data_IF_900499765077
#
_entry.id   IF_900499765077
#
_cell.length_a   1.000
_cell.length_b   1.000
_cell.length_c   1.000
_cell.angle_alpha   90.00
_cell.angle_beta   90.00
_cell.angle_gamma   90.00
#
_symmetry.space_group_name_H-M   'P 1'
#
loop_
_entity.id
_entity.type
_entity.pdbx_description
1 polymer ?
#
# COMPACT_ATOMS: atom_id res chain seq x y z
N UNK A 1 -9.59 -62.42 -46.15
CA UNK A 1 -10.82 -61.80 -46.22
C UNK A 1 -10.80 -60.90 -44.69
N UNK A 2 -9.87 -59.85 -44.98
CA UNK A 2 -9.73 -58.79 -43.90
C UNK A 2 -10.74 -58.24 -42.91
N UNK A 3 -10.30 -58.16 -41.71
CA UNK A 3 -11.30 -56.90 -41.16
C UNK A 3 -10.19 -56.34 -40.48
N UNK A 4 -10.22 -54.79 -40.34
CA UNK A 4 -9.51 -53.82 -40.17
C UNK A 4 -10.19 -53.45 -38.61
N UNK A 5 -8.87 -53.03 -37.99
CA UNK A 5 -9.11 -52.62 -36.34
C UNK A 5 -9.34 -51.25 -36.38
N UNK A 6 -9.90 -51.21 -35.05
CA UNK A 6 -10.39 -49.64 -34.89
C UNK A 6 -8.99 -49.20 -33.31
N UNK A 7 -8.05 -48.02 -33.73
CA UNK A 7 -7.62 -47.47 -32.67
C UNK A 7 -8.77 -46.84 -32.01
N UNK A 8 -8.67 -46.59 -30.97
CA UNK A 8 -8.91 -45.98 -29.78
C UNK A 8 -8.37 -44.62 -29.41
N UNK A 9 -8.59 -43.34 -29.68
CA UNK A 9 -8.29 -42.14 -28.95
C UNK A 9 -8.15 -42.28 -27.42
N UNK A 10 -7.51 -42.15 -27.15
CA UNK A 10 -6.94 -41.95 -25.76
C UNK A 10 -6.77 -40.84 -25.20
N UNK A 11 -7.66 -40.08 -24.38
CA UNK A 11 -7.68 -38.86 -24.20
C UNK A 11 -7.37 -38.59 -22.73
N UNK A 12 -6.20 -38.15 -23.03
CA UNK A 12 -5.23 -38.06 -21.79
C UNK A 12 -5.50 -36.23 -21.05
N UNK A 13 -6.50 -36.23 -20.27
CA UNK A 13 -7.03 -35.15 -19.45
C UNK A 13 -5.62 -34.72 -18.85
N UNK A 14 -5.17 -33.53 -19.02
CA UNK A 14 -3.74 -33.21 -18.49
C UNK A 14 -4.49 -32.18 -16.71
N UNK A 15 -4.00 -33.08 -16.20
CA UNK A 15 -4.28 -31.66 -14.91
C UNK A 15 -3.75 -30.68 -14.84
N UNK A 16 -4.52 -29.76 -14.59
CA UNK A 16 -4.14 -28.42 -13.97
C UNK A 16 -2.77 -28.48 -13.19
N UNK A 17 -2.04 -27.83 -13.51
CA UNK A 17 -0.60 -27.72 -13.13
C UNK A 17 -1.06 -26.30 -11.86
N UNK A 18 -0.76 -26.85 -10.36
CA UNK A 18 -0.40 -26.10 -9.16
C UNK A 18 0.04 -25.25 -9.60
N UNK A 19 -0.29 -23.68 -9.68
CA UNK A 19 0.58 -22.72 -9.86
C UNK A 19 0.46 -22.44 -8.73
N UNK A 20 1.65 -22.89 -7.50
CA UNK A 20 1.64 -22.58 -6.55
C UNK A 20 2.48 -21.04 -6.50
N UNK A 21 2.73 -20.86 -5.42
CA UNK A 21 3.29 -19.05 -5.25
C UNK A 21 4.78 -18.93 -5.25
N UNK A 22 5.31 -19.57 -6.17
CA UNK A 22 6.88 -19.43 -6.22
C UNK A 22 7.16 -18.89 -7.51
N UNK A 23 5.93 -18.26 -8.65
CA UNK A 23 6.51 -18.39 -10.11
C UNK A 23 6.89 -16.59 -10.02
N UNK A 24 6.64 -15.77 -8.52
CA UNK A 24 6.95 -14.42 -8.28
C UNK A 24 8.31 -13.95 -8.45
N UNK A 25 9.49 -14.08 -8.29
CA UNK A 25 11.05 -13.79 -8.21
C UNK A 25 11.14 -13.99 -9.91
N UNK A 26 10.19 -14.40 -11.08
CA UNK A 26 10.70 -14.26 -12.31
C UNK A 26 10.19 -13.15 -12.16
N UNK A 27 8.86 -12.89 -12.27
CA UNK A 27 8.21 -11.35 -12.50
C UNK A 27 9.11 -9.99 -12.16
N UNK A 28 9.54 -10.09 -11.42
CA UNK A 28 10.50 -8.74 -10.80
C UNK A 28 11.09 -8.32 -12.22
N UNK A 29 11.41 -9.06 -12.92
CA UNK A 29 11.96 -8.16 -14.68
C UNK A 29 10.70 -8.25 -15.31
N UNK A 30 9.21 -8.93 -15.09
CA UNK A 30 8.22 -8.25 -15.92
C UNK A 30 7.75 -7.18 -15.47
N UNK A 31 7.55 -6.63 -14.10
CA UNK A 31 7.26 -5.86 -13.49
C UNK A 31 8.11 -4.52 -13.78
N UNK A 32 9.59 -4.81 -13.70
CA UNK A 32 10.55 -2.82 -14.34
C UNK A 32 10.16 -2.86 -16.19
N UNK A 33 10.08 -3.57 -16.44
CA UNK A 33 10.64 -3.67 -17.95
C UNK A 33 9.58 -3.39 -19.17
N UNK A 34 8.41 -4.24 -18.60
CA UNK A 34 7.47 -3.83 -20.11
C UNK A 34 6.12 -2.81 -19.54
N UNK A 35 6.16 -2.64 -17.77
CA UNK A 35 5.26 -1.29 -17.01
C UNK A 35 5.91 -0.08 -17.38
N UNK A 36 7.00 -0.01 -17.14
CA UNK A 36 7.74 1.15 -17.43
C UNK A 36 7.79 1.47 -19.11
N UNK A 37 8.10 0.42 -19.68
CA UNK A 37 8.03 0.46 -21.50
C UNK A 37 6.45 0.85 -21.78
N UNK A 38 5.32 0.66 -20.91
CA UNK A 38 4.10 1.22 -21.56
C UNK A 38 4.27 2.81 -20.93
N UNK A 39 4.92 2.92 -19.90
CA UNK A 39 5.06 4.87 -19.49
C UNK A 39 5.86 5.82 -20.56
N UNK A 40 7.14 4.76 -20.92
CA UNK A 40 7.29 5.48 -21.89
C UNK A 40 6.74 6.45 -23.53
N UNK A 41 5.27 5.14 -23.57
CA UNK A 41 4.83 5.31 -24.80
C UNK A 41 3.72 6.89 -24.31
N UNK A 42 3.61 6.88 -22.51
CA UNK A 42 2.58 7.74 -22.04
C UNK A 42 3.33 9.61 -22.32
N UNK A 43 4.30 9.41 -21.68
CA UNK A 43 5.51 10.55 -22.11
C UNK A 43 5.38 11.14 -23.70
N UNK A 44 5.16 10.49 -24.14
CA UNK A 44 4.93 10.81 -26.32
C UNK A 44 3.46 11.19 -26.51
N UNK A 45 2.03 11.14 -25.40
CA UNK A 45 1.28 10.98 -25.70
C UNK A 45 0.19 12.62 -25.32
N UNK A 46 1.30 13.72 -24.93
CA UNK A 46 0.49 14.80 -24.89
C UNK A 46 0.33 15.75 -23.43
N UNK A 47 0.80 14.82 -22.52
CA UNK A 47 0.86 15.15 -21.11
C UNK A 47 1.77 16.74 -21.14
N UNK A 48 1.79 18.13 -20.63
CA UNK A 48 2.20 19.34 -20.07
C UNK A 48 3.88 19.00 -19.32
N UNK A 49 4.67 19.09 -20.27
CA UNK A 49 5.81 18.67 -19.48
C UNK A 49 6.31 19.82 -19.02
N UNK A 50 5.84 21.09 -18.95
CA UNK A 50 6.11 22.36 -18.81
C UNK A 50 7.10 22.76 -17.21
N UNK A 51 6.91 21.99 -16.52
CA UNK A 51 7.51 22.22 -15.00
C UNK A 51 7.02 20.94 -13.90
N UNK A 52 6.60 19.63 -14.30
CA UNK A 52 7.03 18.72 -13.61
C UNK A 52 7.77 17.49 -14.26
N UNK A 53 8.47 16.59 -13.84
CA UNK A 53 8.65 15.25 -14.63
C UNK A 53 7.66 14.44 -14.73
N UNK A 54 7.00 14.30 -15.92
CA UNK A 54 6.20 13.27 -16.32
C UNK A 54 7.09 11.79 -15.88
N UNK A 55 5.95 10.75 -16.28
CA UNK A 55 6.54 9.80 -16.40
C UNK A 55 8.09 9.27 -16.86
N UNK A 56 8.14 10.27 -17.50
CA UNK A 56 9.67 10.70 -17.74
C UNK A 56 10.99 10.28 -16.35
N UNK A 57 10.23 10.31 -15.55
CA UNK A 57 11.22 10.04 -14.39
C UNK A 57 11.37 8.80 -13.77
N UNK A 58 10.84 7.71 -14.97
CA UNK A 58 10.97 6.65 -14.91
C UNK A 58 11.60 5.89 -16.05
N UNK A 59 12.14 6.67 -16.74
CA UNK A 59 12.63 6.78 -18.42
C UNK A 59 14.20 5.73 -17.46
N UNK A 60 14.90 4.57 -18.88
CA UNK A 60 15.79 3.62 -18.71
C UNK A 60 16.62 4.54 -18.29
N UNK A 61 16.90 5.45 -18.06
CA UNK A 61 18.41 6.46 -17.61
C UNK A 61 18.34 6.46 -16.16
N UNK A 62 17.25 6.74 -15.45
CA UNK A 62 16.79 6.80 -13.99
C UNK A 62 16.57 4.86 -13.78
N UNK A 63 16.90 4.16 -14.22
CA UNK A 63 15.95 2.64 -13.99
C UNK A 63 17.70 1.99 -14.15
N UNK A 64 18.85 2.75 -14.80
CA UNK A 64 20.13 2.61 -14.55
C UNK A 64 20.91 2.70 -13.61
N UNK A 65 20.38 4.10 -13.01
CA UNK A 65 20.46 4.59 -11.82
C UNK A 65 20.09 3.97 -10.36
N UNK A 66 18.53 3.34 -10.59
CA UNK A 66 18.21 2.43 -9.42
C UNK A 66 19.53 0.77 -9.03
N UNK A 67 19.88 0.62 -10.23
CA UNK A 67 20.76 -0.51 -10.14
C UNK A 67 21.50 -0.24 -9.55
N UNK A 68 22.62 0.75 -9.75
CA UNK A 68 23.56 1.16 -9.16
C UNK A 68 23.16 1.66 -7.26
N UNK A 69 22.25 1.89 -7.49
CA UNK A 69 21.74 3.02 -5.91
C UNK A 69 20.83 1.53 -4.52
N UNK A 70 20.26 0.52 -5.29
CA UNK A 70 20.76 -0.66 -4.71
C UNK A 70 21.45 -1.44 -4.37
N UNK A 71 22.46 -1.68 -5.69
CA UNK A 71 23.80 -2.46 -5.32
C UNK A 71 24.79 -1.09 -4.10
N UNK A 72 24.66 -0.01 -4.39
CA UNK A 72 25.12 0.86 -3.07
C UNK A 72 24.55 0.71 -1.82
N UNK A 73 23.89 0.83 -1.79
CA UNK A 73 23.00 -0.25 -0.33
C UNK A 73 23.09 -1.42 0.05
N UNK A 74 23.47 -1.96 -1.15
CA UNK A 74 23.46 -3.62 -0.44
C UNK A 74 24.74 -4.03 0.67
N UNK A 75 24.97 -3.36 0.65
CA UNK A 75 26.29 -3.58 1.64
C UNK A 75 25.97 -2.36 2.81
N UNK A 76 25.39 -1.63 2.99
CA UNK A 76 25.19 -0.87 4.17
C UNK A 76 24.28 -1.19 5.21
N UNK A 77 24.69 -0.85 6.41
CA UNK A 77 23.86 -1.20 7.26
C UNK A 77 22.13 -0.47 7.55
N UNK A 78 21.13 -1.55 7.77
CA UNK A 78 19.94 -0.75 7.84
C UNK A 78 19.83 0.33 8.78
N UNK A 79 18.91 1.17 8.84
CA UNK A 79 18.52 1.59 9.92
C UNK A 79 18.06 1.28 11.15
N UNK A 80 18.81 1.63 12.04
CA UNK A 80 18.19 1.03 13.56
C UNK A 80 16.63 0.92 13.61
N UNK A 81 15.81 0.37 13.86
CA UNK A 81 14.34 -0.13 14.24
C UNK A 81 14.52 1.36 15.51
N UNK A 82 12.96 1.87 15.60
CA UNK A 82 12.82 3.15 16.43
C UNK A 82 11.59 2.50 16.81
N UNK A 83 11.59 2.73 18.45
CA UNK A 83 10.27 1.92 19.11
C UNK A 83 9.82 3.15 20.14
N UNK A 84 8.53 2.79 20.68
CA UNK A 84 8.13 3.71 21.84
C UNK A 84 8.65 3.34 23.40
N UNK A 85 8.67 2.22 22.96
CA UNK A 85 8.95 1.16 24.32
C UNK A 85 10.62 1.28 24.88
N UNK A 86 11.28 1.52 24.05
CA UNK A 86 13.04 1.33 24.44
C UNK A 86 13.51 3.35 24.45
N UNK A 87 12.83 3.85 23.79
CA UNK A 87 13.21 5.24 23.73
C UNK A 87 12.73 5.63 24.62
N UNK A 88 11.91 5.94 25.16
CA UNK A 88 10.86 6.79 25.99
C UNK A 88 10.33 8.01 25.56
N UNK A 89 10.22 8.02 24.17
CA UNK A 89 9.48 8.96 23.24
C UNK A 89 7.97 8.65 22.91
N UNK A 90 7.33 8.92 24.25
CA UNK A 90 5.71 8.97 23.86
C UNK A 90 5.43 7.37 24.26
N UNK A 91 4.28 7.56 23.68
CA UNK A 91 3.49 6.22 23.87
C UNK A 91 3.28 5.50 22.21
N UNK A 92 3.40 6.51 21.32
CA UNK A 92 2.65 6.57 19.84
C UNK A 92 1.36 6.44 19.59
N UNK A 93 0.56 6.80 20.43
CA UNK A 93 -0.82 6.57 21.04
C UNK A 93 -1.07 8.06 20.34
N UNK A 94 -1.96 8.37 20.02
CA UNK A 94 -2.80 10.39 19.80
C UNK A 94 -4.17 10.11 19.59
N UNK A 95 -4.63 10.95 20.06
CA UNK A 95 -5.75 11.25 20.63
C UNK A 95 -6.67 12.00 19.62
N UNK A 96 -7.64 11.75 18.57
CA UNK A 96 -8.42 12.45 17.93
C UNK A 96 -9.53 12.55 18.14
N UNK A 97 -10.42 13.79 17.41
CA UNK A 97 -11.58 14.24 18.10
C UNK A 97 -12.22 13.02 17.24
N UNK A 98 -13.65 12.95 17.97
CA UNK A 98 -14.63 11.46 17.44
C UNK A 98 -15.08 12.37 16.28
N UNK A 99 -14.91 13.41 15.93
CA UNK A 99 -16.00 13.93 14.63
C UNK A 99 -14.01 14.48 14.10
N UNK A 100 -13.56 13.72 12.68
CA UNK A 100 -12.55 14.15 12.32
C UNK A 100 -12.29 13.44 10.79
N UNK A 101 -11.56 13.77 9.62
CA UNK A 101 -11.58 13.77 8.34
C UNK A 101 -10.39 13.02 8.40
N UNK A 102 -9.97 12.01 7.75
CA UNK A 102 -7.91 11.26 7.16
C UNK A 102 -8.81 11.60 6.02
N UNK A 103 -7.45 12.16 5.58
CA UNK A 103 -6.82 11.40 3.96
C UNK A 103 -6.01 10.55 3.64
N UNK A 104 -6.02 9.52 3.01
CA UNK A 104 -4.91 8.44 2.92
C UNK A 104 -4.61 8.45 1.27
N UNK A 105 -3.36 7.69 1.08
CA UNK A 105 -2.78 7.54 -0.18
C UNK A 105 -1.92 6.77 -0.05
N UNK A 106 -1.44 5.93 -0.87
CA UNK A 106 -0.42 4.86 -0.73
C UNK A 106 0.23 4.95 -2.20
N UNK A 107 1.69 4.87 -1.98
CA UNK A 107 2.46 4.45 -3.00
C UNK A 107 2.73 5.69 -4.30
N UNK A 108 2.54 6.86 -3.43
CA UNK A 108 2.26 8.03 -4.07
C UNK A 108 3.82 8.89 -4.21
N UNK A 109 4.91 8.74 -3.32
CA UNK A 109 5.75 9.17 -3.80
C UNK A 109 6.95 8.78 -5.00
N UNK A 110 6.17 9.91 -6.12
CA UNK A 110 6.53 9.32 -7.66
C UNK A 110 7.37 10.72 -7.88
N UNK A 111 7.26 11.55 -7.36
CA UNK A 111 7.54 13.17 -7.97
C UNK A 111 7.06 13.09 -9.11
N UNK A 112 5.59 12.88 -10.11
CA UNK A 112 5.41 12.37 -11.41
C UNK A 112 3.82 13.61 -11.06
N UNK A 113 3.54 13.77 -12.33
CA UNK A 113 2.20 15.09 -12.67
C UNK A 113 1.07 14.18 -11.15
N UNK A 114 0.64 13.14 -11.94
CA UNK A 114 -0.05 12.26 -11.19
C UNK A 114 -0.32 12.35 -9.41
N UNK A 115 0.76 12.18 -8.91
CA UNK A 115 1.18 12.21 -7.58
C UNK A 115 1.18 13.74 -7.13
N UNK A 116 1.39 14.93 -7.86
CA UNK A 116 1.17 16.42 -7.68
C UNK A 116 -0.54 16.66 -7.87
N UNK A 117 -1.09 16.28 -9.02
CA UNK A 117 -2.49 15.87 -8.52
C UNK A 117 -3.44 15.61 -7.79
N UNK A 118 -2.86 14.44 -7.47
CA UNK A 118 -3.35 13.43 -6.01
C UNK A 118 -3.31 14.18 -4.71
N UNK A 119 -2.03 14.87 -5.17
CA UNK A 119 -1.81 15.68 -3.58
C UNK A 119 -2.77 16.95 -3.54
N UNK A 120 -2.88 17.56 -4.98
CA UNK A 120 -3.86 19.14 -4.41
C UNK A 120 -5.69 18.64 -4.42
N UNK A 121 -5.71 17.19 -4.95
CA UNK A 121 -7.30 16.58 -4.96
C UNK A 121 -7.57 16.23 -3.22
N UNK A 122 -6.13 15.72 -2.39
CA UNK A 122 -6.12 15.94 -0.88
C UNK A 122 -6.31 17.08 -0.14
N UNK A 123 -5.48 18.01 -0.90
CA UNK A 123 -5.40 19.26 -0.04
C UNK A 123 -6.79 20.39 -0.10
N UNK A 124 -7.11 19.97 -1.24
CA UNK A 124 -8.89 20.58 -1.15
C UNK A 124 -10.05 19.44 -0.32
N UNK A 125 -9.37 18.48 -0.12
CA UNK A 125 -10.45 17.29 0.92
C UNK A 125 -10.97 18.17 2.38
N UNK A 126 -9.62 19.38 2.52
CA UNK A 126 -9.34 20.01 4.40
C UNK A 126 -9.86 18.69 5.17
N UNK A 127 -8.95 17.64 4.86
CA UNK A 127 -8.36 16.66 6.07
C UNK A 127 -7.83 17.56 6.93
N UNK A 128 -8.24 16.46 8.46
CA UNK A 128 -7.67 17.07 9.65
C UNK A 128 -5.68 16.66 9.71
N UNK A 129 -6.14 14.99 9.03
CA UNK A 129 -4.96 14.21 9.01
C UNK A 129 -4.93 13.92 7.75
N UNK A 130 -3.38 13.56 6.71
CA UNK A 130 -3.24 13.21 6.04
C UNK A 130 -2.31 11.55 6.21
N UNK A 131 -2.25 10.15 5.32
CA UNK A 131 -1.88 9.30 5.84
C UNK A 131 -0.86 8.48 4.53
N UNK A 132 0.26 8.88 4.37
CA UNK A 132 1.08 7.96 3.43
C UNK A 132 1.05 6.76 3.89
N UNK A 133 0.93 5.36 3.34
CA UNK A 133 0.68 4.41 3.24
C UNK A 133 1.88 3.64 2.88
N UNK A 134 3.04 4.36 2.45
CA UNK A 134 4.75 4.00 2.39
C UNK A 134 4.68 4.02 0.85
N UNK A 135 5.78 3.66 0.07
CA UNK A 135 6.54 3.94 -0.75
C UNK A 135 6.74 5.08 -1.16
N UNK A 136 7.94 5.40 -1.35
CA UNK A 136 8.59 6.65 -1.82
C UNK A 136 9.63 6.32 -3.01
N UNK A 137 9.46 6.13 -3.77
CA UNK A 137 10.58 5.67 -5.39
C UNK A 137 11.32 6.60 -5.88
N UNK A 138 12.30 5.87 -6.26
CA UNK A 138 12.24 4.27 -6.42
C UNK A 138 12.78 3.57 -5.46
N UNK A 139 13.91 3.70 -4.62
CA UNK A 139 14.68 3.50 -3.38
C UNK A 139 14.78 4.12 -2.62
N UNK A 140 14.05 5.15 -2.14
CA UNK A 140 13.28 6.09 -0.66
C UNK A 140 14.55 6.22 -0.79
N UNK A 141 15.92 6.91 -1.29
CA UNK A 141 16.66 7.49 -0.61
C UNK A 141 16.41 9.16 -0.27
N UNK A 142 17.59 9.65 0.39
CA UNK A 142 17.40 11.41 0.60
C UNK A 142 16.81 12.05 -0.20
N UNK A 143 17.39 11.67 -1.45
CA UNK A 143 17.28 12.48 -2.85
C UNK A 143 16.12 12.81 -3.31
N UNK A 144 15.48 11.76 -3.64
CA UNK A 144 14.12 10.92 -4.03
C UNK A 144 13.61 11.07 -2.72
N UNK A 145 13.34 11.08 -1.70
CA UNK A 145 12.28 11.79 -0.70
C UNK A 145 12.38 13.23 -0.39
N UNK A 146 13.78 14.30 -0.50
CA UNK A 146 13.52 15.81 -0.84
C UNK A 146 12.66 15.96 -1.82
N UNK A 147 13.07 15.36 -2.77
CA UNK A 147 12.24 15.79 -4.07
C UNK A 147 10.87 15.42 -4.45
N UNK A 148 10.53 13.99 -3.93
CA UNK A 148 9.21 13.43 -4.44
C UNK A 148 8.16 13.30 -3.01
N UNK A 149 8.75 13.90 -2.07
CA UNK A 149 7.96 13.87 -0.56
C UNK A 149 8.01 15.08 -0.35
N UNK A 150 9.14 15.97 0.04
CA UNK A 150 9.55 17.21 0.84
C UNK A 150 9.15 18.48 -0.50
N UNK A 151 9.17 18.11 -1.11
CA UNK A 151 9.09 19.22 -2.13
C UNK A 151 9.96 20.13 -2.10
N UNK A 152 11.49 19.93 -1.69
CA UNK A 152 12.57 20.00 -1.96
C UNK A 152 13.16 20.19 -3.52
N UNK A 153 13.46 20.98 -4.16
CA UNK A 153 14.25 20.63 -5.82
C UNK A 153 16.05 19.95 -5.36
N UNK A 154 15.98 18.95 -6.31
CA UNK A 154 17.36 18.28 -6.31
C UNK A 154 17.44 18.35 -7.64
N UNK A 155 17.03 18.30 -8.45
CA UNK A 155 17.12 18.39 -9.78
C UNK A 155 16.24 19.08 -10.68
N UNK A 156 16.33 18.88 -12.15
CA UNK A 156 15.78 19.85 -12.58
C UNK A 156 14.22 20.12 -13.27
N UNK A 157 13.92 19.01 -12.21
CA UNK A 157 12.38 18.59 -12.20
C UNK A 157 12.17 19.44 -11.17
N UNK A 158 10.47 19.73 -11.09
CA UNK A 158 9.41 19.68 -10.22
C UNK A 158 9.43 19.19 -9.25
N UNK A 159 9.62 19.41 -7.56
CA UNK A 159 9.63 19.35 -7.18
C UNK A 159 8.09 18.66 -6.38
N UNK A 160 7.40 17.86 -5.95
CA UNK A 160 6.77 17.24 -5.54
C UNK A 160 6.61 17.15 -3.88
N UNK A 161 5.50 17.76 -3.22
CA UNK A 161 5.21 17.97 -1.75
C UNK A 161 4.11 17.12 -1.16
N UNK A 162 4.23 16.52 -0.17
CA UNK A 162 3.05 16.07 0.46
C UNK A 162 2.09 16.30 1.56
N UNK A 163 0.63 16.30 0.43
CA UNK A 163 0.05 17.50 1.47
C UNK A 163 -0.33 16.75 2.63
N UNK A 164 -0.21 18.49 3.98
CA UNK A 164 -0.32 17.75 5.41
C UNK A 164 -1.66 18.17 5.62
N UNK A 165 -2.36 17.35 6.74
CA UNK A 165 -3.74 17.41 7.02
C UNK A 165 -3.58 19.06 8.02
N UNK A 166 -4.67 19.78 8.07
CA UNK A 166 -4.78 20.83 9.62
C UNK A 166 -4.25 20.66 10.35
N UNK A 167 -4.22 19.50 11.50
CA UNK A 167 -4.15 18.47 12.73
C UNK A 167 -2.25 18.23 12.71
N UNK A 168 -2.20 17.61 11.08
CA UNK A 168 -0.87 17.05 11.27
C UNK A 168 -1.62 15.96 9.84
N UNK A 169 0.14 15.17 9.69
CA UNK A 169 0.27 14.00 8.71
C UNK A 169 0.77 12.91 9.37
N UNK A 170 0.90 11.38 8.75
CA UNK A 170 1.71 10.32 9.06
C UNK A 170 2.20 9.75 8.06
N UNK A 171 2.85 8.71 8.32
CA UNK A 171 3.63 8.43 6.95
C UNK A 171 4.09 6.69 7.81
N UNK A 172 3.66 5.90 6.94
CA UNK A 172 4.10 4.28 6.89
C UNK A 172 5.34 3.81 5.76
N UNK A 173 6.27 3.26 6.64
CA UNK A 173 7.19 2.42 5.81
C UNK A 173 7.07 1.24 4.72
N UNK A 174 7.37 1.62 3.73
CA UNK A 174 7.17 0.51 2.76
C UNK A 174 8.18 -0.19 2.01
N UNK A 175 8.36 -1.29 1.09
CA UNK A 175 9.75 -1.99 0.80
C UNK A 175 10.56 -0.80 0.02
N UNK A 176 10.07 0.09 -0.67
CA UNK A 176 11.17 1.16 -1.40
C UNK A 176 11.42 2.25 -0.58
N UNK A 177 10.98 2.98 0.83
CA UNK A 177 12.44 3.26 1.24
C UNK A 177 13.53 1.99 2.01
N UNK A 178 13.10 0.68 1.94
CA UNK A 178 13.71 -0.29 2.86
C UNK A 178 15.14 -0.79 1.42
N UNK A 179 14.92 -0.48 0.26
CA UNK A 179 15.98 -0.47 -0.76
C UNK A 179 17.01 0.25 0.13
N UNK A 180 17.25 1.37 0.18
CA UNK A 180 17.61 2.34 0.70
C UNK A 180 18.31 2.59 2.21
N UNK A 181 17.98 1.03 2.21
CA UNK A 181 18.02 1.15 4.22
C UNK A 181 17.06 1.53 5.03
N UNK A 182 16.04 2.50 4.62
CA UNK A 182 15.09 3.20 5.37
C UNK A 182 15.88 4.62 5.80
N UNK A 183 17.29 5.26 5.47
CA UNK A 183 17.41 6.31 6.09
C UNK A 183 17.08 7.51 5.60
N UNK A 184 16.39 7.38 4.57
CA UNK A 184 15.27 8.64 3.88
C UNK A 184 14.09 9.28 4.49
N UNK A 185 13.72 7.61 5.49
CA UNK A 185 12.44 7.69 5.94
C UNK A 185 12.67 7.76 7.12
N UNK A 186 13.04 7.38 7.76
CA UNK A 186 13.59 7.50 9.32
C UNK A 186 14.34 8.86 9.80
N UNK A 187 15.31 9.99 8.97
CA UNK A 187 16.13 10.96 9.11
C UNK A 187 15.04 11.56 8.30
N UNK A 188 14.42 11.90 7.29
CA UNK A 188 13.60 13.00 6.71
C UNK A 188 12.32 12.88 6.65
N UNK A 189 11.56 11.70 6.43
CA UNK A 189 10.22 11.72 6.50
C UNK A 189 9.70 12.08 7.80
N UNK A 190 9.82 10.78 9.01
CA UNK A 190 9.21 10.86 10.28
C UNK A 190 9.58 12.47 10.93
N UNK A 191 11.16 12.72 11.09
CA UNK A 191 10.72 14.41 11.78
C UNK A 191 10.01 15.29 10.98
N UNK A 192 9.11 15.10 9.75
CA UNK A 192 8.20 16.44 9.16
C UNK A 192 6.51 15.92 9.38
N UNK A 193 6.77 14.32 9.78
CA UNK A 193 5.52 14.16 10.26
C UNK A 193 4.74 14.21 11.68
N UNK A 194 3.73 13.93 11.90
CA UNK A 194 2.99 13.55 13.09
C UNK A 194 1.77 14.65 13.34
N UNK A 195 1.67 15.33 14.64
CA UNK A 195 0.59 16.09 15.20
C UNK A 195 1.83 17.82 14.81
N UNK A 196 0.93 19.00 14.05
CA UNK A 196 1.23 19.87 14.18
C UNK A 196 0.97 20.62 15.05
N UNK A 197 2.35 21.22 15.58
CA UNK A 197 2.10 22.27 16.52
C UNK A 197 1.51 23.50 16.09
N UNK A 198 0.52 23.84 17.47
CA UNK A 198 -0.36 25.63 17.33
C UNK A 198 0.79 26.58 17.51
N UNK A 199 0.36 26.90 15.41
CA UNK A 199 0.66 28.51 15.52
C UNK A 199 1.50 28.22 14.20
N UNK A 200 1.82 27.26 13.79
CA UNK A 200 2.33 27.72 12.42
C UNK A 200 3.71 26.30 12.46
N UNK A 201 3.32 25.38 11.53
CA UNK A 201 4.25 24.80 11.10
C UNK A 201 3.63 24.23 9.81
N UNK A 202 4.13 24.14 8.72
CA UNK A 202 4.08 23.09 7.49
C UNK A 202 4.12 21.77 7.93
N UNK A 203 5.13 21.54 8.61
CA UNK A 203 5.22 19.87 9.29
C UNK A 203 4.89 19.67 10.47
N UNK A 204 4.40 18.12 10.68
CA UNK A 204 4.01 17.83 11.93
C UNK A 204 5.59 17.86 12.97
N UNK A 205 5.36 17.84 13.86
CA UNK A 205 6.33 18.25 15.15
C UNK A 205 7.38 16.91 15.05
N UNK A 206 7.14 15.71 14.43
CA UNK A 206 7.78 14.31 14.49
C UNK A 206 6.76 13.23 14.98
N UNK A 207 6.55 12.54 13.71
CA UNK A 207 6.37 11.35 14.02
C UNK A 207 7.68 10.00 14.11
N UNK A 208 8.02 9.57 15.72
CA UNK A 208 9.11 8.57 16.18
C UNK A 208 9.37 7.68 15.98
N UNK A 209 8.22 6.85 15.22
CA UNK A 209 8.45 5.70 14.98
C UNK A 209 7.58 5.38 13.32
N UNK A 210 7.69 4.09 12.45
CA UNK A 210 7.13 3.69 11.76
C UNK A 210 5.59 3.25 11.80
N UNK A 211 5.39 3.00 13.27
CA UNK A 211 4.21 2.75 13.62
C UNK A 211 3.68 3.63 14.46
N UNK A 212 2.03 3.76 14.92
CA UNK A 212 1.24 4.79 15.69
C UNK A 212 -0.81 4.04 15.59
N UNK A 213 -0.84 4.52 16.89
CA UNK A 213 -2.49 4.60 16.65
C UNK A 213 -2.99 5.84 17.25
N UNK A 214 -4.04 6.32 15.97
CA UNK A 214 -4.91 7.14 16.03
C UNK A 214 -6.00 6.69 17.14
N UNK A 215 -6.81 7.01 17.67
CA UNK A 215 -7.75 6.60 18.90
C UNK A 215 -8.58 8.16 19.03
N UNK A 216 -9.84 7.62 19.41
CA UNK A 216 -10.75 8.29 20.12
C UNK A 216 -12.06 7.82 20.48
N UNK A 217 -12.88 7.81 21.19
CA UNK A 217 -13.88 7.30 22.19
C UNK A 217 -14.41 6.06 21.18
N UNK A 218 -14.63 5.87 20.01
CA UNK A 218 -15.20 4.81 18.89
C UNK A 218 -14.29 3.97 18.10
N UNK A 219 -12.80 4.71 18.07
CA UNK A 219 -12.79 4.11 17.13
C UNK A 219 -11.34 3.98 17.06
N UNK A 220 -10.17 3.19 17.21
CA UNK A 220 -8.82 3.09 16.86
C UNK A 220 -8.40 2.76 15.23
N UNK A 221 -7.41 3.80 14.80
CA UNK A 221 -6.43 3.48 13.31
C UNK A 221 -5.32 3.09 14.15
N UNK A 222 -5.06 1.89 13.64
CA UNK A 222 -3.27 0.93 14.26
C UNK A 222 -2.81 1.06 12.70
N UNK A 223 -1.71 1.89 12.93
CA UNK A 223 -0.71 1.87 11.70
C UNK A 223 0.58 0.89 12.47
N UNK A 224 0.70 0.09 11.02
CA UNK A 224 1.79 -1.39 11.35
C UNK A 224 3.09 -0.89 10.34
N UNK A 225 3.96 -1.00 10.44
CA UNK A 225 5.38 -1.73 9.65
C UNK A 225 5.20 -2.82 9.42
N UNK A 226 4.72 -3.10 7.97
CA UNK A 226 5.44 -4.05 6.91
C UNK A 226 6.36 -4.04 6.33
N UNK A 227 7.06 -2.76 6.15
CA UNK A 227 8.27 -2.59 5.52
C UNK A 227 9.74 -2.88 5.90
N UNK A 228 9.52 -2.63 7.14
CA UNK A 228 11.24 -2.81 7.86
C UNK A 228 11.35 -4.16 7.62
N UNK A 229 10.73 -4.97 7.45
CA UNK A 229 10.97 -6.88 7.35
C UNK A 229 10.69 -7.45 5.60
N UNK A 230 10.71 -6.31 4.84
CA UNK A 230 9.96 -6.90 3.30
C UNK A 230 11.42 -7.03 2.50
N UNK A 231 12.43 -6.55 3.33
CA UNK A 231 13.57 -6.32 2.17
C UNK A 231 14.87 -7.37 3.01
N UNK A 232 14.78 -8.44 3.52
CA UNK A 232 15.46 -9.09 4.21
C UNK A 232 16.16 -10.78 3.14
N UNK A 233 17.08 -10.18 2.50
CA UNK A 233 17.76 -11.41 2.07
C UNK A 233 18.31 -11.64 3.18
N UNK A 234 18.43 -12.75 3.47
CA UNK A 234 19.24 -13.92 4.27
C UNK A 234 20.52 -13.88 3.21
N UNK A 235 21.45 -13.41 3.77
CA UNK A 235 22.70 -13.81 3.18
C UNK A 235 23.80 -14.92 3.11
N UNK A 236 23.33 -15.63 4.58
CA UNK A 236 23.74 -17.48 5.11
C UNK A 236 23.63 -17.91 3.89
N UNK A 237 22.20 -17.83 2.97
CA UNK A 237 22.41 -18.47 2.03
C UNK A 237 21.99 -18.36 0.66
N UNK A 238 23.18 -18.24 0.52
CA UNK A 238 23.36 -17.41 -0.94
C UNK A 238 22.80 -17.99 -2.04
N UNK A 239 22.84 -17.01 -3.12
CA UNK A 239 22.11 -17.68 -4.66
C UNK A 239 22.62 -18.68 -5.26
N UNK A 240 24.27 -19.03 -4.61
CA UNK A 240 25.32 -19.90 -5.55
C UNK A 240 24.56 -21.61 -5.07
N UNK A 241 23.63 -21.40 -3.97
CA UNK A 241 22.97 -22.73 -3.84
C UNK A 241 21.03 -22.92 -4.84
N UNK A 242 20.91 -21.73 -5.17
CA UNK A 242 19.63 -22.04 -6.14
C UNK A 242 19.84 -22.75 -7.14
N UNK A 243 20.60 -23.10 -7.87
CA UNK A 243 20.76 -23.92 -8.94
C UNK A 243 20.18 -25.59 -8.91
N UNK A 244 20.14 -25.84 -7.91
CA UNK A 244 18.66 -27.35 -7.88
C UNK A 244 17.60 -27.09 -7.48
N UNK A 245 16.85 -27.65 -8.46
CA UNK A 245 15.41 -27.68 -8.46
C UNK A 245 14.92 -27.68 -6.88
N UNK A 246 15.28 -28.78 -6.34
CA UNK A 246 14.93 -28.75 -4.99
C UNK A 246 14.92 -27.92 -3.66
N UNK A 247 16.09 -27.20 -3.63
CA UNK A 247 15.90 -26.03 -3.45
C UNK A 247 14.76 -24.80 -3.58
N UNK A 248 14.32 -24.75 -4.32
CA UNK A 248 12.95 -24.13 -5.04
C UNK A 248 11.72 -24.10 -4.48
N UNK A 249 11.85 -25.17 -3.57
CA UNK A 249 10.77 -25.74 -3.04
C UNK A 249 10.46 -25.54 -1.47
N UNK A 250 11.24 -25.13 -0.98
CA UNK A 250 11.75 -24.49 0.88
C UNK A 250 11.34 -22.74 0.29
N UNK A 251 10.79 -22.46 1.54
CA UNK A 251 9.93 -21.62 1.67
C UNK A 251 11.45 -20.22 1.97
N UNK A 252 12.32 -20.00 1.56
CA UNK A 252 13.16 -19.52 2.48
C UNK A 252 13.55 -17.87 1.71
N UNK A 253 12.92 -17.63 0.19
CA UNK A 253 13.29 -16.73 -0.27
C UNK A 253 11.42 -15.59 -0.58
N UNK A 254 10.53 -16.07 0.05
CA UNK A 254 10.18 -15.10 0.17
C UNK A 254 9.98 -13.73 1.54
N UNK A 255 10.16 -12.62 0.59
CA UNK A 255 9.79 -11.30 1.80
C UNK A 255 8.68 -11.45 3.00
N UNK A 256 9.05 -12.10 4.30
CA UNK A 256 7.80 -11.77 4.74
C UNK A 256 7.11 -11.42 5.15
N UNK A 257 7.30 -10.17 5.04
CA UNK A 257 6.64 -8.79 5.85
C UNK A 257 6.03 -8.40 6.82
N UNK A 258 7.19 -9.61 8.05
CA UNK A 258 6.52 -9.84 8.82
C UNK A 258 6.87 -8.42 9.89
N UNK A 259 5.71 -8.32 10.87
CA UNK A 259 5.75 -7.33 12.00
C UNK A 259 7.12 -7.15 13.00
N UNK A 260 7.87 -6.06 12.62
CA UNK A 260 9.04 -6.40 14.31
C UNK A 260 8.45 -6.39 15.53
N UNK A 261 9.08 -7.55 16.14
CA UNK A 261 8.59 -8.09 17.46
C UNK A 261 8.60 -6.26 18.33
N UNK A 262 9.26 -5.33 17.65
CA UNK A 262 8.18 -4.18 18.71
C UNK A 262 7.04 -4.00 19.10
N UNK A 263 6.98 -3.97 17.29
CA UNK A 263 5.54 -3.34 17.04
C UNK A 263 4.65 -4.23 17.68
N UNK A 264 4.64 -5.33 17.61
CA UNK A 264 3.91 -6.49 18.28
C UNK A 264 3.79 -6.65 19.64
N UNK A 265 5.08 -5.98 20.32
CA UNK A 265 5.20 -6.13 22.45
C UNK A 265 4.38 -4.48 22.22
N UNK A 266 4.52 -3.29 21.19
CA UNK A 266 3.18 -2.33 21.92
C UNK A 266 2.09 -1.94 21.77
N UNK A 267 1.72 -3.18 20.77
CA UNK A 267 0.49 -3.14 20.31
C UNK A 267 -0.14 -3.96 21.13
N UNK A 268 0.50 -5.06 21.77
CA UNK A 268 -0.14 -5.99 22.87
C UNK A 268 -0.12 -4.98 24.58
N UNK A 269 1.14 -4.45 25.10
CA UNK A 269 1.15 -4.01 26.18
C UNK A 269 0.26 -2.40 25.96
N UNK A 270 0.59 -1.60 25.69
CA UNK A 270 0.11 -0.51 24.96
C UNK A 270 -1.22 -0.14 24.25
N UNK A 271 -1.39 -0.58 23.11
CA UNK A 271 -2.60 -0.23 23.05
C UNK A 271 -3.64 -1.52 23.16
N UNK A 272 -3.66 -2.80 23.01
CA UNK A 272 -4.41 -3.71 23.50
C UNK A 272 -5.65 -3.79 22.76
N UNK A 273 -5.86 -4.25 21.72
CA UNK A 273 -6.53 -4.04 20.69
C UNK A 273 -8.14 -4.79 21.21
N UNK A 274 -7.64 -5.77 22.14
CA UNK A 274 -8.88 -6.47 22.64
C UNK A 274 -9.60 -6.06 24.19
N UNK A 275 -8.95 -4.76 24.35
CA UNK A 275 -9.15 -4.27 25.73
C UNK A 275 -10.15 -3.45 26.02
N UNK A 276 -10.91 -3.53 24.84
CA UNK A 276 -12.62 -2.68 24.80
C UNK A 276 -12.88 -3.04 23.49
N UNK A 277 -14.02 -2.30 22.73
CA UNK A 277 -14.88 -2.53 22.26
C UNK A 277 -14.80 -2.05 20.74
N UNK A 278 -14.21 -0.70 20.84
CA UNK A 278 -13.87 0.17 19.74
C UNK A 278 -13.91 -0.62 18.35
N UNK A 279 -14.28 0.66 17.07
CA UNK A 279 -13.81 0.12 15.94
C UNK A 279 -12.27 -0.07 15.77
N UNK A 280 -12.15 -0.79 14.57
CA UNK A 280 -10.21 -1.26 14.16
C UNK A 280 -10.41 -1.05 13.01
N UNK A 281 -9.73 0.04 12.70
CA UNK A 281 -8.86 -0.12 11.56
C UNK A 281 -7.15 -0.09 11.48
N UNK A 282 -7.02 -1.28 10.70
CA UNK A 282 -5.55 -1.30 10.05
C UNK A 282 -5.33 -0.51 8.88
N UNK A 283 -3.72 0.10 9.35
CA UNK A 283 -3.44 0.52 8.40
C UNK A 283 -1.90 -0.27 7.94
N UNK A 284 -1.32 -0.92 7.02
CA UNK A 284 -0.26 -1.12 6.47
C UNK A 284 0.30 -0.89 5.05
N UNK A 285 1.25 -1.24 4.99
CA UNK A 285 2.01 -0.96 3.30
C UNK A 285 1.33 -2.54 2.72
N UNK A 286 1.98 -3.77 3.25
CA UNK A 286 1.97 -4.83 2.44
C UNK A 286 0.30 -5.44 3.03
N UNK A 287 -0.27 -5.96 1.96
CA UNK A 287 -1.87 -6.55 1.95
C UNK A 287 -1.40 -7.82 2.73
N UNK A 288 -2.60 -8.27 3.32
CA UNK A 288 -2.72 -9.63 3.43
C UNK A 288 -3.37 -10.50 2.82
N UNK A 289 -3.73 -9.76 2.00
CA UNK A 289 -5.11 -10.60 0.72
C UNK A 289 -5.29 -9.97 -0.67
N UNK A 290 -5.28 -10.37 -1.42
CA UNK A 290 -5.49 -10.06 -3.27
C UNK A 290 -5.72 -10.55 -3.78
N UNK A 291 -6.56 -10.37 -4.65
CA UNK A 291 -7.32 -10.88 -6.40
C UNK A 291 -6.39 -11.01 -7.47
N UNK A 292 -5.38 -9.75 -7.32
CA UNK A 292 -4.65 -9.52 -8.20
C UNK A 292 -2.98 -9.95 -8.74
N UNK A 293 -2.51 -10.25 -7.00
CA UNK A 293 -1.15 -10.21 -6.81
C UNK A 293 -0.91 -11.69 -5.82
N UNK A 294 0.51 -11.34 -5.34
CA UNK A 294 0.71 -12.13 -3.82
C UNK A 294 0.81 -11.24 -3.03
N UNK A 295 -0.12 -11.78 -2.13
CA UNK A 295 -0.27 -11.38 -0.71
C UNK A 295 1.06 -12.09 0.80
N UNK A 296 0.54 -10.98 1.51
CA UNK A 296 1.50 -11.11 2.64
C UNK A 296 1.18 -11.89 4.32
N UNK A 297 0.90 -13.22 4.01
CA UNK A 297 -0.29 -13.74 5.04
C UNK A 297 0.34 -13.13 6.69
N UNK A 298 1.99 -13.40 6.55
CA UNK A 298 2.57 -13.28 7.86
C UNK A 298 2.04 -12.45 9.23
N UNK A 299 1.64 -10.90 8.53
CA UNK A 299 1.30 -9.79 9.42
C UNK A 299 0.00 -10.64 9.70
N UNK A 300 -1.27 -11.17 9.44
CA UNK A 300 -2.41 -11.40 9.56
C UNK A 300 -1.98 -12.68 10.64
N UNK A 301 -1.36 -13.61 11.06
CA UNK A 301 -1.03 -14.49 11.62
C UNK A 301 -0.48 -14.20 12.75
N UNK A 302 0.60 -13.10 12.58
CA UNK A 302 1.19 -12.26 13.83
C UNK A 302 -0.26 -11.75 14.47
N UNK A 303 -0.87 -11.06 14.16
CA UNK A 303 -2.23 -9.98 14.65
C UNK A 303 -3.31 -11.16 15.33
N UNK A 304 -3.27 -12.19 14.76
CA UNK A 304 -4.58 -12.92 15.17
C UNK A 304 -4.62 -13.77 16.71
N UNK A 305 -3.18 -13.53 17.57
CA UNK A 305 -3.25 -13.44 19.19
C UNK A 305 -3.63 -11.85 19.61
N UNK A 306 -3.55 -10.93 19.09
CA UNK A 306 -3.84 -9.50 19.55
C UNK A 306 -5.63 -8.99 19.03
N UNK A 307 -5.81 -9.80 18.15
CA UNK A 307 -7.07 -8.79 17.68
C UNK A 307 -8.07 -9.98 16.88
N UNK A 308 -9.12 -10.75 17.83
CA UNK A 308 -10.10 -11.58 17.93
C UNK A 308 -11.38 -10.79 16.73
N UNK A 309 -11.48 -9.93 16.95
CA UNK A 309 -12.90 -9.49 16.11
C UNK A 309 -12.40 -8.35 14.75
N UNK A 310 -12.78 -8.68 13.69
CA UNK A 310 -12.77 -8.08 12.33
C UNK A 310 -13.06 -6.91 12.19
N UNK A 311 -11.59 -6.23 11.50
CA UNK A 311 -11.43 -4.99 11.31
C UNK A 311 -11.70 -4.52 9.89
N UNK A 312 -11.55 -3.46 9.26
CA UNK A 312 -11.17 -2.66 8.37
C UNK A 312 -9.97 -2.62 7.95
N UNK A 313 -9.18 -2.97 6.73
CA UNK A 313 -7.48 -2.78 6.39
C UNK A 313 -7.10 -2.51 5.35
N UNK A 314 -6.67 -1.43 5.94
CA UNK A 314 -6.39 -0.54 4.19
C UNK A 314 -4.54 -1.04 4.28
N UNK A 315 -4.07 -0.68 2.90
CA UNK A 315 -3.20 -0.98 2.45
C UNK A 315 -2.27 -0.29 0.92
N UNK A 316 -1.34 -0.29 0.80
CA UNK A 316 -0.61 0.07 -0.28
C UNK A 316 0.18 -1.20 -1.13
N UNK A 317 1.34 -0.74 -1.78
CA UNK A 317 2.02 -1.92 -2.49
C UNK A 317 1.39 -2.26 -4.17
N UNK A 318 0.23 -2.89 -3.88
CA UNK A 318 -0.60 -2.96 -5.14
C UNK A 318 -1.06 -1.76 -5.47
N UNK A 319 -0.58 -1.66 -7.12
CA UNK A 319 -0.90 0.00 -7.39
C UNK A 319 -2.37 -0.67 -8.54
N UNK A 320 -3.16 0.23 -7.12
CA UNK A 320 -4.36 -0.59 -7.92
C UNK A 320 -5.89 0.28 -6.56
N UNK A 321 -6.54 0.43 -6.95
CA UNK A 321 -7.71 0.71 -5.93
C UNK A 321 -8.67 -1.04 -6.35
N UNK A 322 -8.79 -1.57 -5.12
CA UNK A 322 -9.47 -2.59 -4.68
C UNK A 322 -10.16 -2.55 -3.16
N UNK A 323 -11.48 -3.31 -3.20
CA UNK A 323 -11.90 -3.36 -2.03
C UNK A 323 -13.03 -4.61 -2.21
N UNK A 324 -12.60 -5.51 -0.64
CA UNK A 324 -12.94 -6.86 -0.72
C UNK A 324 -13.56 -6.59 0.36
N UNK A 325 -14.48 -7.69 0.13
CA UNK A 325 -15.18 -8.57 0.89
C UNK A 325 -15.01 -8.58 2.32
N UNK A 326 -15.31 -9.34 3.05
CA UNK A 326 -14.69 -9.90 4.09
C UNK A 326 -13.76 -10.87 4.34
N UNK A 327 -12.94 -11.30 4.17
CA UNK A 327 -12.11 -13.01 4.25
C UNK A 327 -11.35 -12.89 5.64
N UNK A 328 -10.43 -14.23 5.84
CA UNK A 328 -9.92 -14.71 6.59
C UNK A 328 -8.95 -15.06 6.39
N UNK A 329 -7.83 -14.33 6.47
CA UNK A 329 -5.91 -15.49 6.33
C UNK A 329 -6.60 -16.77 7.53
N UNK A 330 -6.20 -17.67 7.08
CA UNK A 330 -5.70 -19.20 7.84
C UNK A 330 -4.87 -18.81 8.58
N UNK A 331 -5.53 -19.17 9.90
CA UNK A 331 -5.04 -18.77 11.42
C UNK A 331 -4.23 -17.10 11.24
N UNK A 332 -5.19 -16.52 10.87
CA UNK A 332 -4.73 -15.12 10.79
C UNK A 332 -5.91 -14.35 11.07
N UNK A 333 -6.46 -13.23 11.71
CA UNK A 333 -7.24 -12.04 11.67
C UNK A 333 -8.49 -12.56 10.08
N UNK A 334 -9.67 -11.79 10.75
CA UNK A 334 -10.42 -11.49 9.70
C UNK A 334 -10.78 -10.11 9.36
N UNK A 335 -10.29 -9.64 8.17
CA UNK A 335 -10.71 -8.17 7.73
C UNK A 335 -11.17 -7.89 6.42
N UNK A 336 -11.75 -6.67 6.05
CA UNK A 336 -12.40 -5.92 5.30
C UNK A 336 -11.10 -5.25 4.78
N UNK A 337 -11.13 -6.11 3.23
CA UNK A 337 -9.49 -5.53 2.69
C UNK A 337 -10.01 -4.03 1.94
N UNK A 338 -9.32 -3.50 1.77
CA UNK A 338 -8.99 -2.37 1.24
C UNK A 338 -7.10 -1.75 0.50
N UNK A 339 -7.10 -2.04 -0.45
CA UNK A 339 -6.26 -1.90 -1.61
C UNK A 339 -6.27 -0.27 -1.97
N UNK A 340 -5.27 0.54 -1.74
CA UNK A 340 -5.38 2.57 -1.89
C UNK A 340 -3.72 2.23 -2.64
N UNK A 341 -3.43 1.84 -3.54
CA UNK A 341 -1.68 1.98 -3.43
C UNK A 341 -1.49 2.21 -5.15
N UNK A 342 -2.88 3.22 -5.43
CA UNK A 342 -2.86 3.88 -7.08
C UNK A 342 -2.48 5.46 -6.20
N UNK A 343 -1.99 5.97 -5.63
CA UNK A 343 -1.74 7.43 -5.24
C UNK A 343 -0.75 7.81 -6.11
N UNK A 344 0.06 7.51 -6.48
CA UNK A 344 1.50 8.34 -7.45
C UNK A 344 1.84 7.05 -8.75
N UNK A 345 2.07 6.17 -8.24
CA UNK A 345 2.72 5.05 -9.63
C UNK A 345 1.36 4.66 -9.88
N UNK A 346 1.97 4.00 -11.36
CA UNK A 346 1.25 3.96 -12.83
C UNK A 346 0.35 2.87 -12.27
N UNK A 347 -0.77 2.83 -11.94
CA UNK A 347 -2.14 2.20 -12.09
C UNK A 347 -2.11 0.74 -12.55
N UNK A 348 -2.05 -0.24 -12.31
CA UNK A 348 -1.85 -1.72 -12.85
C UNK A 348 -3.56 -2.20 -13.59
N UNK A 349 -3.72 -2.13 -14.80
CA UNK A 349 -5.39 -2.44 -15.44
C UNK A 349 -4.76 -4.37 -15.54
N UNK A 350 -6.10 -5.18 -15.84
CA UNK A 350 -5.75 -6.15 -16.04
C UNK A 350 -7.45 -6.86 -15.52
N UNK A 351 -8.17 -8.06 -15.88
CA UNK A 351 -9.25 -8.84 -15.74
C UNK A 351 -8.65 -9.40 -14.21
N UNK A 352 -9.72 -9.26 -13.58
CA UNK A 352 -9.68 -9.08 -12.50
C UNK A 352 -9.88 -11.41 -12.40
N UNK A 353 -8.66 -12.01 -12.08
CA UNK A 353 -8.64 -13.42 -12.05
C UNK A 353 -10.09 -13.62 -11.65
N UNK A 354 -10.14 -15.30 -12.02
CA UNK A 354 -11.49 -15.87 -12.14
C UNK A 354 -11.11 -16.71 -10.55
N UNK A 355 -10.61 -16.32 -9.42
CA UNK A 355 -9.91 -16.62 -8.21
C UNK A 355 -11.40 -17.33 -7.48
N UNK A 356 -11.69 -18.19 -7.30
CA UNK A 356 -13.23 -18.70 -6.85
C UNK A 356 -12.84 -18.37 -5.18
N UNK A 357 -11.78 -17.98 -4.27
CA UNK A 357 -11.44 -18.04 -2.89
C UNK A 357 -11.41 -16.70 -2.42
N UNK A 358 -11.46 -15.45 -3.35
CA UNK A 358 -11.50 -13.89 -3.71
C UNK A 358 -11.74 -13.13 -4.18
N UNK A 359 -13.08 -12.84 -2.95
CA UNK A 359 -14.11 -11.79 -3.41
C UNK A 359 -13.69 -11.07 -3.49
N UNK A 360 -13.91 -9.98 -4.23
CA UNK A 360 -13.80 -8.44 -4.11
C UNK A 360 -15.17 -7.95 -4.38
N UNK A 361 -15.74 -6.58 -3.58
CA UNK A 361 -16.80 -6.03 -3.70
C UNK A 361 -16.87 -4.74 -5.20
N UNK A 362 -15.35 -4.35 -4.94
CA UNK A 362 -15.67 -3.33 -5.90
C UNK A 362 -13.67 -3.07 -6.86
N UNK A 363 -13.53 -3.16 -7.80
CA UNK A 363 -12.36 -2.67 -8.37
C UNK A 363 -12.38 -1.23 -9.38
N UNK A 364 -11.43 -0.50 -9.84
CA UNK A 364 -10.96 0.11 -10.69
C UNK A 364 -10.51 -0.21 -12.07
N UNK A 365 -10.64 -0.48 -12.84
CA UNK A 365 -10.41 -1.04 -14.35
C UNK A 365 -10.57 -0.07 -15.29
N UNK A 366 -10.46 1.50 -15.02
CA UNK A 366 -10.43 2.75 -16.11
C UNK A 366 -9.61 2.86 -16.65
N UNK A 367 -9.53 3.31 -18.10
CA UNK A 367 -8.23 3.46 -18.57
C UNK A 367 -8.30 5.12 -18.06
N UNK A 368 -6.97 5.67 -18.45
CA UNK A 368 -7.07 7.34 -17.58
C UNK A 368 -6.29 7.43 -18.85
N UNK A 369 -5.81 6.76 -19.92
CA UNK A 369 -5.27 7.67 -21.00
C UNK A 369 -6.05 6.76 -22.62
N UNK A 370 -6.43 7.82 -23.40
CA UNK A 370 -7.22 7.70 -24.66
C UNK A 370 -6.29 6.99 -26.02
N UNK A 371 -4.72 7.29 -25.20
CA UNK A 371 -3.48 5.73 -26.11
C UNK A 371 -3.72 5.02 -25.97
N UNK A 372 -4.06 3.91 -26.70
CA UNK A 372 -4.19 2.66 -26.90
C UNK A 372 -2.54 1.85 -26.25
N UNK A 373 -2.10 2.45 -26.81
CA UNK A 373 -0.42 1.93 -26.08
C UNK A 373 -0.64 2.08 -24.34
N UNK A 374 -1.19 2.85 -23.88
CA UNK A 374 -1.14 3.43 -22.63
C UNK A 374 -2.00 2.52 -21.59
N UNK A 375 -1.65 1.33 -20.98
CA UNK A 375 -2.59 0.40 -20.41
C UNK A 375 -2.21 0.78 -18.80
N UNK A 376 -2.69 2.13 -18.49
CA UNK A 376 -2.70 2.56 -17.13
C UNK A 376 -4.27 3.12 -16.59
N UNK A 377 -4.03 2.57 -15.31
CA UNK A 377 -5.61 3.47 -14.90
C UNK A 377 -5.57 4.66 -14.44
N UNK A 378 -6.53 4.98 -13.08
CA UNK A 378 -6.33 6.33 -12.98
C UNK A 378 -5.90 6.17 -11.34
N UNK A 379 -5.21 7.47 -11.09
CA UNK A 379 -4.83 8.02 -9.66
C UNK A 379 -5.73 8.34 -8.96
N UNK A 380 -5.59 7.76 -7.48
CA UNK A 380 -6.14 8.53 -6.40
C UNK A 380 -6.33 8.47 -4.93
N UNK A 381 -6.92 8.52 -4.26
CA UNK A 381 -7.25 8.64 -2.98
C UNK A 381 -8.38 8.46 -1.99
N UNK A 382 -7.95 8.25 -0.96
CA UNK A 382 -9.68 7.95 -0.15
C UNK A 382 -9.68 9.02 0.95
N UNK A 383 -10.76 9.18 1.50
CA UNK A 383 -11.50 10.20 2.52
C UNK A 383 -12.20 9.44 3.62
N UNK A 384 -11.36 8.98 4.97
CA UNK A 384 -12.30 8.72 6.09
C UNK A 384 -12.80 9.67 7.07
N UNK A 385 -13.92 9.80 6.69
CA UNK A 385 -14.73 10.60 7.83
C UNK A 385 -15.50 10.19 9.01
N UNK A 386 -14.66 10.05 10.28
CA UNK A 386 -15.20 9.69 11.13
C UNK A 386 -16.85 10.69 12.23
N UNK A 387 -17.49 10.13 12.21
CA UNK A 387 -18.40 11.09 13.52
C UNK A 387 -19.19 9.67 14.28
N UNK A 388 -18.46 10.23 15.56
CA UNK A 388 -18.75 9.26 16.69
C UNK A 388 -18.81 7.82 16.04
N UNK A 389 -20.08 6.84 16.54
CA UNK A 389 -19.94 5.41 16.01
C UNK A 389 -19.97 5.31 14.53
N UNK A 390 -20.00 6.22 13.52
CA UNK A 390 -20.09 6.59 11.98
C UNK A 390 -18.56 6.32 11.23
N UNK A 391 -18.73 5.77 10.43
CA UNK A 391 -17.37 6.11 9.42
C UNK A 391 -18.30 5.91 7.61
N UNK A 392 -17.40 7.36 7.52
CA UNK A 392 -17.86 7.17 6.00
C UNK A 392 -16.45 7.41 5.20
N UNK A 393 -16.65 6.42 3.96
CA UNK A 393 -15.44 6.35 3.68
C UNK A 393 -15.82 6.99 1.69
N UNK A 394 -14.70 8.08 1.50
CA UNK A 394 -15.17 8.28 -0.09
C UNK A 394 -14.17 8.03 -0.56
N UNK A 395 -14.10 7.18 -2.12
CA UNK A 395 -13.18 7.22 -2.99
C UNK A 395 -13.23 8.03 -3.79
N UNK A 396 -12.08 8.74 -4.10
CA UNK A 396 -11.82 9.90 -5.36
C UNK A 396 -10.47 8.97 -5.98
N UNK A 397 -10.85 9.47 -7.51
CA UNK A 397 -9.62 9.77 -8.26
C UNK A 397 -9.14 11.16 -8.85
N UNK A 398 -8.01 10.85 -9.46
CA UNK A 398 -7.00 11.95 -9.59
C UNK A 398 -7.94 13.47 -9.85
N UNK A 399 -8.67 13.22 -10.68
CA UNK A 399 -9.68 14.27 -11.59
C UNK A 399 -11.04 14.67 -10.45
N UNK A 400 -10.50 13.86 -9.16
CA UNK A 400 -11.84 14.33 -7.82
C UNK A 400 -12.85 14.00 -8.51
N UNK A 401 -13.39 12.67 -8.80
CA UNK A 401 -14.79 12.22 -9.31
C UNK A 401 -14.56 10.50 -8.31
N UNK A 402 -15.63 11.57 -7.64
CA UNK A 402 -16.46 10.10 -7.01
C UNK A 402 -16.59 9.00 -7.51
N UNK A 403 -15.88 8.10 -6.98
CA UNK A 403 -15.98 6.72 -7.36
C UNK A 403 -17.39 6.23 -6.42
N UNK A 404 -16.44 5.71 -5.73
CA UNK A 404 -17.64 5.10 -4.31
C UNK A 404 -17.80 5.19 -3.36
N UNK A 405 -18.76 5.11 -2.24
CA UNK A 405 -18.72 5.42 -0.77
C UNK A 405 -18.99 4.09 -0.01
N UNK A 406 -18.45 4.10 1.36
CA UNK A 406 -18.83 2.81 1.99
C UNK A 406 -19.56 3.91 3.29
N UNK A 407 -20.56 3.21 4.09
CA UNK A 407 -20.57 3.42 5.41
C UNK A 407 -20.87 2.12 6.05
N UNK A 408 -20.05 2.70 8.11
CA UNK A 408 -19.65 1.69 8.61
C UNK A 408 -20.33 2.33 9.47
N UNK A 409 -20.52 1.22 10.64
CA UNK A 409 -21.27 2.03 12.26
C UNK A 409 -20.53 0.40 12.94
N UNK A 410 -20.11 1.36 14.37
CA UNK A 410 -19.84 0.35 15.70
C UNK A 410 -20.87 0.50 16.60
N UNK A 411 -20.95 -0.18 17.12
CA UNK A 411 -21.80 -0.75 18.19
C UNK A 411 -20.55 -0.89 19.41
N UNK A 412 -20.47 0.07 20.02
CA UNK A 412 -19.46 0.06 21.33
C UNK A 412 -19.85 -0.74 22.12
N UNK A 413 -20.95 -1.47 22.61
CA UNK A 413 -21.55 -2.28 23.63
C UNK A 413 -21.25 -3.85 23.53
N UNK A 414 -21.66 -3.78 21.81
CA UNK A 414 -21.20 -5.65 21.78
C UNK A 414 -19.92 -5.30 20.77
N UNK A 415 -19.10 -4.48 20.30
CA UNK A 415 -18.26 -3.96 19.90
C UNK A 415 -18.15 -4.82 18.00
N UNK A 416 -19.79 -4.91 17.64
CA UNK A 416 -19.72 -4.98 16.54
C UNK A 416 -19.59 -4.25 15.51
N UNK A 417 -18.76 -4.64 14.32
CA UNK A 417 -18.66 -3.68 12.99
C UNK A 417 -19.55 -3.90 11.69
N UNK A 418 -20.86 -3.05 11.67
CA UNK A 418 -21.71 -3.29 10.92
C UNK A 418 -21.27 -2.42 9.46
N UNK A 419 -21.56 -3.29 8.95
CA UNK A 419 -21.25 -2.28 7.34
C UNK A 419 -20.07 -3.57 6.12
N UNK A 420 -19.72 -3.24 5.02
CA UNK A 420 -20.00 -2.08 5.07
C UNK A 420 -21.15 -2.20 3.85
N UNK A 421 -22.17 -0.80 3.68
CA UNK A 421 -23.07 0.08 2.95
C UNK A 421 -22.44 0.37 1.52
N UNK A 422 -22.10 -0.38 1.01
CA UNK A 422 -21.10 0.59 -0.52
C UNK A 422 -21.97 0.53 -1.66
N UNK A 423 -21.51 1.72 -1.87
CA UNK A 423 -22.51 2.20 -3.10
C UNK A 423 -21.50 2.77 -4.13
N UNK A 424 -21.91 2.61 -5.41
CA UNK A 424 -21.09 3.02 -6.56
C UNK A 424 -22.14 4.23 -6.84
N UNK A 425 -20.81 5.27 -7.33
CA UNK A 425 -21.22 6.64 -7.48
C UNK A 425 -20.69 7.28 -8.67
N UNK A 426 -20.06 6.63 -9.01
CA UNK A 426 -19.49 7.34 -10.53
C UNK A 426 -20.07 5.63 -11.91
N UNK A 427 -21.09 6.07 -12.86
CA UNK A 427 -21.58 5.40 -13.56
C UNK A 427 -20.50 5.03 -14.73
N UNK A 428 -19.68 4.26 -14.62
CA UNK A 428 -18.90 3.86 -15.20
C UNK A 428 -18.78 2.21 -15.69
N UNK A 429 -18.90 2.02 -16.61
CA UNK A 429 -18.82 0.09 -16.52
C UNK A 429 -17.34 -0.57 -16.08
N UNK A 430 -16.35 0.25 -16.96
CA UNK A 430 -15.01 -0.45 -15.82
C UNK A 430 -14.29 -0.22 -14.74
N UNK A 431 -15.24 0.93 -13.86
CA UNK A 431 -15.24 0.44 -12.60
C UNK A 431 -16.55 -0.39 -11.59
N UNK A 432 -15.66 -1.50 -11.60
CA UNK A 432 -16.46 -2.77 -11.00
C UNK A 432 -16.42 -2.75 -9.73
N UNK A 433 -18.67 -2.60 -9.55
CA UNK A 433 -18.95 -3.01 -8.36
C UNK A 433 -19.74 -4.06 -8.10
N UNK A 434 -19.86 -5.32 -7.22
CA UNK A 434 -20.86 -5.87 -6.97
C UNK A 434 -21.82 -5.41 -6.00
N UNK A 435 -23.00 -5.47 -6.43
CA UNK A 435 -23.72 -5.39 -5.11
C UNK A 435 -23.90 -5.68 -3.99
N UNK A 436 -23.86 -5.68 -2.69
CA UNK A 436 -23.52 -6.17 -1.51
C UNK A 436 -25.06 -6.63 -1.17
#
# INVERSE_FOLDING_TARGET
>A
MGDKSKKSADGRRGTPEETGPGKDLGNFKGFTLSRISAHFHAAGAGYSTATYDPISAFLPSRLFQWIPQVAKYWFHKKHAFRDYTTHGKGTGIYLIDDRVKISIAGDWGTGTDEARIVAAAMEKSEADFTIHLGDVYYVGDSNEVRENFLGEKTSPYAPVKWPMGAKGGFALNGNHEMYADGNGYWEMVLPRMGLKERGNSEWGAGQWASFFCLENKYWRIIALDTGYNSTRFDWGKAPVLQRSKWLRKTTWFKPGCAIPEPVLAWLQSSVNPNGDKRGLILLSHHGPHSAFESWYQIPAKQLAKMIRRPVIWFWGHEHRLAIYEKFRVKEGVEAYGRCMGHGGMPVERGAAPDILDCRWLAWDNRRYSSDEKLDVGYNGHANLSLNGPALHIAYYDLNQALLLTEDWHIDIESGALNGPSLKKVLDNPSLHCREA
#
